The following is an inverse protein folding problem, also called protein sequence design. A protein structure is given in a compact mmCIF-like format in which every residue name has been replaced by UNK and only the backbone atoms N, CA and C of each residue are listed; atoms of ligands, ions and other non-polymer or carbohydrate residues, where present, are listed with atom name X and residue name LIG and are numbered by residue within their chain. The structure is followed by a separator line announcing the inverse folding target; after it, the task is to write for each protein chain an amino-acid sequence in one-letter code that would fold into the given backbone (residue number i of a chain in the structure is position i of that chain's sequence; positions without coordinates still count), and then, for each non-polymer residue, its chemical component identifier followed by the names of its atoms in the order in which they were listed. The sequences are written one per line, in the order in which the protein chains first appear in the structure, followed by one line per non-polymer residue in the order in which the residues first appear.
data_IF_658305048872
#
_entry.id   IF_658305048872
#
_cell.length_a   1.000
_cell.length_b   1.000
_cell.length_c   1.000
_cell.angle_alpha   90.00
_cell.angle_beta   90.00
_cell.angle_gamma   90.00
#
_symmetry.space_group_name_H-M   'P 1'
#
loop_
_entity.id
_entity.type
_entity.pdbx_description
1 polymer ?
#
# COMPACT_ATOMS: atom_id res chain seq x y z
N UNK A 1 -4.98 24.26 -5.31
CA UNK A 1 -5.56 22.73 -4.88
C UNK A 1 -6.52 23.02 -4.42
N UNK A 2 -8.09 22.15 -5.48
CA UNK A 2 -9.08 21.79 -4.98
C UNK A 2 -9.27 20.29 -4.35
N UNK A 3 -10.07 19.62 -3.61
CA UNK A 3 -9.41 18.68 -2.90
C UNK A 3 -9.85 17.58 -3.80
N UNK A 4 -9.45 16.42 -4.16
CA UNK A 4 -9.47 15.31 -4.77
C UNK A 4 -10.54 14.26 -4.13
N UNK A 5 -11.22 14.75 -4.30
CA UNK A 5 -12.51 13.10 -3.30
C UNK A 5 -11.69 11.75 -3.82
N UNK A 6 -11.27 10.95 -3.41
CA UNK A 6 -11.73 9.85 -4.04
C UNK A 6 -12.56 8.62 -2.76
N UNK A 7 -13.10 7.50 -3.64
CA UNK A 7 -13.65 5.84 -2.72
C UNK A 7 -12.62 4.86 -3.24
N UNK A 8 -12.58 4.11 -2.73
CA UNK A 8 -11.74 2.99 -2.67
C UNK A 8 -12.35 1.36 -2.31
N UNK A 9 -12.87 0.66 -3.35
CA UNK A 9 -13.46 -0.72 -2.13
C UNK A 9 -12.23 -1.98 -2.58
N UNK A 10 -12.26 -2.62 -1.65
CA UNK A 10 -11.11 -3.23 -2.22
C UNK A 10 -11.29 -5.09 -1.83
N UNK A 11 -11.33 -6.48 -2.10
CA UNK A 11 -11.73 -7.89 -1.88
C UNK A 11 -9.93 -8.30 -1.67
N UNK A 12 -9.95 -8.62 -0.04
CA UNK A 12 -8.84 -9.03 0.35
C UNK A 12 -8.91 -10.47 0.47
N UNK A 13 -8.35 -11.61 -0.04
CA UNK A 13 -7.79 -12.76 -0.15
C UNK A 13 -6.41 -12.66 0.53
N UNK A 14 -6.16 -14.23 0.94
CA UNK A 14 -5.06 -14.31 1.41
C UNK A 14 -3.40 -13.93 0.54
N UNK A 15 -3.87 -14.34 -0.57
CA UNK A 15 -2.63 -14.03 -1.92
C UNK A 15 -3.04 -12.63 -2.54
N UNK A 16 -4.45 -12.67 -2.93
CA UNK A 16 -4.71 -12.08 -3.82
C UNK A 16 -5.56 -11.00 -3.26
N UNK A 17 -5.15 -9.18 -3.55
CA UNK A 17 -6.09 -8.38 -3.28
C UNK A 17 -6.63 -7.48 -4.45
N UNK A 18 -7.59 -7.41 -4.76
CA UNK A 18 -8.50 -6.45 -5.72
C UNK A 18 -8.86 -5.38 -5.23
N UNK A 19 -8.65 -4.56 -5.82
CA UNK A 19 -9.13 -3.05 -5.41
C UNK A 19 -9.50 -2.40 -6.37
N UNK A 20 -10.75 -1.47 -6.23
CA UNK A 20 -11.40 -0.48 -7.12
C UNK A 20 -11.52 0.76 -6.64
N UNK A 21 -11.54 1.56 -7.38
CA UNK A 21 -11.95 2.90 -6.81
C UNK A 21 -12.60 4.06 -7.97
N UNK A 22 -13.04 4.68 -7.76
CA UNK A 22 -13.45 5.88 -8.61
C UNK A 22 -12.80 7.60 -7.74
N UNK A 23 -11.83 8.27 -8.47
CA UNK A 23 -11.60 9.90 -8.16
C UNK A 23 -12.48 10.82 -9.08
N UNK A 24 -12.75 11.82 -8.64
CA UNK A 24 -13.89 12.80 -9.03
C UNK A 24 -12.49 14.00 -8.41
N UNK A 25 -11.80 14.31 -9.41
CA UNK A 25 -11.15 15.74 -9.76
C UNK A 25 -11.32 16.53 -11.14
N UNK A 26 -11.08 17.67 -10.87
CA UNK A 26 -11.21 18.76 -12.24
C UNK A 26 -12.25 18.74 -12.64
N UNK A 27 -13.69 17.99 -12.12
CA UNK A 27 -14.79 17.71 -13.20
C UNK A 27 -14.63 16.74 -13.97
N UNK A 28 -13.97 15.66 -13.48
CA UNK A 28 -13.49 14.56 -14.30
C UNK A 28 -13.75 13.38 -12.97
N UNK A 29 -14.25 12.64 -13.71
CA UNK A 29 -14.52 11.08 -13.08
C UNK A 29 -13.54 9.63 -13.24
N UNK A 30 -12.77 9.35 -12.83
CA UNK A 30 -11.32 8.52 -13.09
C UNK A 30 -11.60 7.64 -12.46
N UNK A 31 -11.37 5.78 -12.83
CA UNK A 31 -11.68 4.75 -12.27
C UNK A 31 -10.12 4.58 -11.90
N UNK A 32 -10.03 3.68 -10.55
CA UNK A 32 -8.60 3.00 -9.90
C UNK A 32 -9.26 1.68 -10.09
N UNK A 33 -7.83 0.86 -10.78
CA UNK A 33 -7.98 -0.54 -10.61
C UNK A 33 -6.44 -0.78 -10.17
N UNK A 34 -6.56 -1.61 -8.57
CA UNK A 34 -5.65 -1.99 -8.13
C UNK A 34 -5.82 -3.67 -8.08
N UNK A 35 -4.36 -4.65 -8.29
CA UNK A 35 -4.29 -5.60 -8.01
C UNK A 35 -2.90 -6.14 -7.16
N UNK A 36 -2.58 -6.68 -6.02
CA UNK A 36 -2.20 -7.20 -5.52
C UNK A 36 -2.10 -8.58 -5.27
N UNK A 37 -0.49 -9.01 -4.90
CA UNK A 37 -0.23 -10.15 -4.66
C UNK A 37 0.97 -10.50 -3.98
N UNK A 38 0.54 -11.15 -2.47
CA UNK A 38 0.86 -11.26 -1.59
C UNK A 38 1.83 -13.20 -1.57
N UNK A 39 3.14 -12.64 -1.85
CA UNK A 39 3.76 -14.28 -1.68
C UNK A 39 4.38 -14.58 -0.70
N UNK A 40 4.54 -13.83 0.74
CA UNK A 40 4.58 -13.96 1.75
C UNK A 40 4.31 -12.89 2.39
N UNK A 41 4.73 -12.66 3.75
CA UNK A 41 4.25 -11.80 5.21
C UNK A 41 5.59 -10.86 4.77
N UNK A 42 6.57 -10.69 3.97
CA UNK A 42 7.53 -10.17 3.52
C UNK A 42 7.58 -9.57 2.18
N UNK A 43 6.88 -10.30 1.01
CA UNK A 43 6.96 -9.93 -0.05
C UNK A 43 5.79 -9.49 -1.21
N UNK A 44 5.32 -8.06 -1.16
CA UNK A 44 4.20 -8.09 -2.59
C UNK A 44 4.39 -7.30 -3.47
N UNK A 45 3.53 -7.51 -4.65
CA UNK A 45 3.84 -7.15 -5.80
C UNK A 45 2.37 -6.05 -5.97
N UNK A 46 2.36 -5.01 -6.38
CA UNK A 46 1.39 -4.54 -6.79
C UNK A 46 1.12 -4.18 -7.84
N UNK A 47 0.22 -3.60 -8.87
CA UNK A 47 0.15 -3.36 -10.04
C UNK A 47 -1.53 -2.19 -10.09
N UNK A 48 -1.36 -0.79 -9.82
CA UNK A 48 -2.59 0.03 -10.16
C UNK A 48 -2.36 0.89 -11.05
N UNK A 49 -3.85 0.94 -12.05
CA UNK A 49 -4.30 1.14 -12.94
C UNK A 49 -5.19 2.92 -12.00
N UNK A 50 -5.16 3.94 -12.84
CA UNK A 50 -5.55 5.12 -12.88
C UNK A 50 -6.26 5.48 -14.45
N UNK A 51 -7.29 5.52 -14.39
CA UNK A 51 -8.46 6.00 -15.76
C UNK A 51 -8.31 7.28 -16.02
N UNK A 52 -8.41 7.58 -17.14
CA UNK A 52 -8.62 9.52 -17.73
C UNK A 52 -7.47 9.79 -18.96
N UNK A 53 -7.77 10.85 -19.22
CA UNK A 53 -7.06 11.75 -20.48
C UNK A 53 -5.62 11.63 -20.17
N UNK A 54 -5.35 11.75 -18.93
CA UNK A 54 -3.54 11.82 -17.87
C UNK A 54 -3.88 9.90 -17.51
N UNK A 55 -4.10 9.01 -18.29
CA UNK A 55 -3.93 7.64 -17.13
C UNK A 55 -2.95 7.43 -16.67
N UNK A 56 -2.65 6.77 -15.65
CA UNK A 56 -1.08 6.40 -15.45
C UNK A 56 -1.15 5.21 -14.77
N UNK A 57 -0.61 4.42 -14.60
CA UNK A 57 -0.10 3.09 -14.08
C UNK A 57 0.98 3.12 -12.98
N UNK A 58 0.91 2.40 -11.91
CA UNK A 58 2.03 1.90 -11.37
C UNK A 58 2.45 0.48 -11.10
N UNK A 59 3.77 0.26 -11.15
CA UNK A 59 4.34 -1.55 -10.96
C UNK A 59 4.94 -1.35 -9.35
N UNK A 60 4.93 -1.89 -8.54
CA UNK A 60 5.75 -1.94 -7.45
C UNK A 60 6.13 -3.29 -6.48
N UNK A 61 7.10 -3.54 -5.95
CA UNK A 61 7.33 -4.29 -4.94
C UNK A 61 7.33 -4.07 -3.12
N UNK A 62 6.48 -4.61 -2.65
CA UNK A 62 6.58 -4.45 -0.92
C UNK A 62 7.81 -5.14 -0.49
N UNK A 63 8.67 -4.36 -0.15
CA UNK A 63 9.24 -5.64 1.46
C UNK A 63 9.22 -4.69 2.68
N UNK A 64 8.76 -6.44 3.86
CA UNK A 64 8.87 -5.49 4.92
C UNK A 64 9.88 -6.79 5.81
N UNK A 65 10.66 -5.46 5.87
CA UNK A 65 12.57 -5.89 6.58
C UNK A 65 12.15 -6.08 7.87
N UNK A 66 11.12 -5.68 8.62
CA UNK A 66 10.65 -5.72 9.56
C UNK A 66 9.16 -5.53 10.03
N UNK A 67 8.83 -6.14 11.12
CA UNK A 67 7.55 -5.47 11.82
C UNK A 67 7.28 -4.14 11.30
N UNK A 68 8.10 -2.96 11.88
CA UNK A 68 7.90 -1.59 11.62
C UNK A 68 8.66 -0.86 10.75
N UNK A 69 9.40 -1.51 9.65
CA UNK A 69 9.96 -0.99 8.61
C UNK A 69 9.73 -2.06 7.24
N UNK A 70 9.58 -1.29 6.59
CA UNK A 70 9.38 -1.45 4.91
C UNK A 70 9.97 -0.81 4.15
N UNK A 71 10.00 -1.09 2.73
CA UNK A 71 10.29 -0.09 1.33
C UNK A 71 9.86 -0.55 0.55
N UNK A 72 9.30 -0.05 -0.23
CA UNK A 72 8.72 0.01 -1.76
C UNK A 72 9.05 0.35 -2.56
N UNK A 73 9.92 -0.16 -3.50
CA UNK A 73 10.35 0.08 -5.23
C UNK A 73 9.09 0.12 -6.29
N UNK A 74 9.34 1.61 -6.76
CA UNK A 74 8.15 1.56 -7.51
C UNK A 74 8.29 2.10 -8.97
N UNK A 75 7.43 2.02 -10.33
CA UNK A 75 7.87 2.74 -11.38
C UNK A 75 6.10 2.92 -11.76
N UNK A 76 6.31 4.06 -11.95
CA UNK A 76 5.23 5.08 -11.85
C UNK A 76 5.14 5.31 -14.01
N UNK A 77 3.92 5.00 -14.50
CA UNK A 77 3.59 5.47 -16.08
C UNK A 77 2.67 6.58 -15.85
N UNK A 78 2.79 7.95 -16.60
CA UNK A 78 1.80 8.54 -17.03
C UNK A 78 1.60 8.91 -18.46
N UNK A 79 0.67 9.60 -19.18
CA UNK A 79 0.93 9.65 -20.67
C UNK A 79 0.84 11.61 -20.32
N UNK A 80 0.51 12.01 -19.13
CA UNK A 80 0.51 13.08 -18.80
C UNK A 80 1.40 14.47 -19.96
N UNK A 81 2.77 13.82 -19.34
CA UNK A 81 4.20 14.02 -20.31
C UNK A 81 4.70 13.56 -21.40
N UNK A 82 4.66 14.09 -22.40
CA UNK A 82 5.17 12.98 -23.62
C UNK A 82 6.92 12.61 -23.51
N UNK A 83 7.54 13.45 -22.71
CA UNK A 83 9.30 13.67 -22.23
C UNK A 83 9.70 12.72 -21.13
N UNK A 84 8.08 12.49 -19.59
CA UNK A 84 8.65 12.26 -18.55
C UNK A 84 7.33 11.43 -18.19
N UNK A 85 7.03 10.02 -18.83
CA UNK A 85 6.15 9.18 -18.95
C UNK A 85 6.83 7.99 -18.19
N UNK A 86 7.61 8.29 -17.49
CA UNK A 86 8.56 7.07 -16.98
C UNK A 86 9.06 7.40 -15.40
N UNK A 87 8.36 7.20 -14.57
CA UNK A 87 9.11 7.85 -13.32
C UNK A 87 9.30 6.53 -12.02
N UNK A 88 10.87 6.29 -11.86
CA UNK A 88 11.40 5.33 -10.49
C UNK A 88 11.07 6.15 -9.08
N UNK A 89 10.70 5.74 -8.16
CA UNK A 89 10.72 5.87 -6.75
C UNK A 89 10.81 4.82 -5.95
N UNK A 90 11.36 5.38 -4.60
CA UNK A 90 11.40 4.37 -3.61
C UNK A 90 10.58 5.10 -2.48
N UNK A 91 9.77 4.33 -1.54
CA UNK A 91 9.06 4.81 -0.50
C UNK A 91 10.02 3.88 0.42
N UNK A 92 10.07 4.83 1.69
CA UNK A 92 10.82 3.80 3.12
C UNK A 92 9.73 4.53 4.33
N UNK A 93 8.96 3.64 5.09
CA UNK A 93 7.95 3.66 6.10
C UNK A 93 8.83 3.13 7.21
N UNK A 94 8.54 3.95 8.25
CA UNK A 94 8.63 3.20 9.38
C UNK A 94 7.62 3.35 10.40
N UNK A 95 7.11 3.02 10.90
CA UNK A 95 6.12 2.92 11.98
C UNK A 95 6.77 2.99 12.86
N UNK A 96 5.56 4.19 14.22
CA UNK A 96 6.34 4.54 15.31
C UNK A 96 5.03 4.09 16.34
N UNK A 97 5.47 3.37 17.03
CA UNK A 97 3.96 2.67 18.20
C UNK A 97 4.35 3.80 19.27
N UNK A 98 3.19 4.86 19.38
CA UNK A 98 3.28 5.92 20.27
C UNK A 98 2.61 4.90 21.58
N UNK A 99 2.13 4.24 21.63
CA UNK A 99 1.02 3.52 23.04
C UNK A 99 0.70 1.87 22.44
N UNK A 100 1.42 1.19 23.12
CA UNK A 100 1.81 -0.36 23.60
C UNK A 100 3.43 -0.89 23.27
N UNK A 101 3.94 -1.48 23.74
CA UNK A 101 3.53 -2.86 24.71
C UNK A 101 3.55 -2.55 26.23
N UNK A 102 2.50 -3.07 26.92
CA UNK A 102 2.85 -3.98 27.99
C UNK A 102 4.02 -5.04 27.97
N UNK A 103 4.79 -4.68 28.79
CA UNK A 103 5.94 -6.05 28.93
C UNK A 103 4.95 -7.22 28.97
N UNK A 104 5.99 -8.25 28.08
CA UNK A 104 5.93 -9.23 28.47
C UNK A 104 6.87 -9.40 29.92
N UNK A 105 6.04 -9.44 30.87
CA UNK A 105 6.61 -9.49 32.11
C UNK A 105 5.58 -9.32 33.45
N UNK A 106 5.13 -11.06 33.38
CA UNK A 106 4.30 -11.51 34.80
C UNK A 106 4.78 -13.23 33.90
N UNK A 107 5.68 -13.94 34.69
CA UNK A 107 6.01 -14.91 34.40
C UNK A 107 5.45 -14.97 36.15
N UNK A 108 4.38 -15.12 36.44
CA UNK A 108 3.69 -15.56 37.97
C UNK A 108 4.23 -16.68 37.59
N UNK A 109 5.01 -17.29 38.61
CA UNK A 109 5.35 -18.40 39.07
C UNK A 109 4.00 -18.84 39.69
N UNK A 110 3.43 -19.98 39.01
CA UNK A 110 2.28 -20.94 40.38
C UNK A 110 2.87 -21.32 41.14
N UNK A 111 2.91 -21.42 42.75
CA UNK A 111 3.38 -22.02 43.73
C UNK A 111 2.72 -23.18 43.42
N UNK A 112 3.73 -24.87 42.86
CA UNK A 112 3.18 -26.08 43.60
C UNK A 112 3.20 -26.12 44.57
N UNK A 113 1.95 -26.46 45.32
CA UNK A 113 1.12 -26.99 46.43
C UNK A 113 1.70 -28.01 46.48
N UNK A 114 2.63 -28.55 47.94
CA UNK A 114 2.51 -29.86 48.68
C UNK A 114 1.56 -30.73 49.70
#
# INVERSE_FOLDING_TARGET
MDPQPYIEAGYYLEHNKFIVGAIHTDYKNEAILGYAYDFNKTWRVQVDWQSGKENSSTIGFTCNVTRDFQFNPAIYFSNEDPLRRVMGYIVFTYTFHVWGDKGKGDNVAVPKAK
#
